data_IF_939713311062
#
_entry.id   IF_939713311062
#
_cell.length_a   1.000
_cell.length_b   1.000
_cell.length_c   1.000
_cell.angle_alpha   90.00
_cell.angle_beta   90.00
_cell.angle_gamma   90.00
#
_symmetry.space_group_name_H-M   'P 1'
#
loop_
_entity.id
_entity.type
_entity.pdbx_description
1 polymer ?
#
# COMPACT_ATOMS: atom_id res chain seq x y z
N UNK A 1 -11.45 -45.78 -44.22
CA UNK A 1 -11.17 -44.60 -43.68
C UNK A 1 -11.44 -44.39 -42.28
N UNK A 2 -10.74 -44.43 -41.38
CA UNK A 2 -10.75 -44.09 -39.86
C UNK A 2 -10.53 -42.95 -39.50
N UNK A 3 -11.34 -42.05 -38.91
CA UNK A 3 -11.42 -40.74 -39.00
C UNK A 3 -10.44 -40.53 -37.21
N UNK A 4 -9.72 -39.75 -37.41
CA UNK A 4 -8.73 -39.85 -36.16
C UNK A 4 -9.19 -38.86 -35.00
N UNK A 5 -9.66 -38.69 -34.25
CA UNK A 5 -10.20 -37.97 -32.99
C UNK A 5 -8.96 -37.33 -32.60
N UNK A 6 -8.87 -35.68 -32.96
CA UNK A 6 -7.58 -34.58 -32.39
C UNK A 6 -8.36 -34.28 -30.96
N UNK A 7 -7.97 -34.98 -29.91
CA UNK A 7 -8.11 -34.12 -28.56
C UNK A 7 -7.26 -33.21 -28.12
N UNK A 8 -7.96 -32.22 -28.21
CA UNK A 8 -7.47 -30.77 -27.56
C UNK A 8 -7.64 -30.24 -26.73
N UNK A 9 -6.22 -30.50 -25.65
CA UNK A 9 -6.48 -30.25 -23.95
C UNK A 9 -6.29 -28.29 -24.46
N UNK A 10 -7.48 -28.17 -23.40
CA UNK A 10 -7.44 -26.30 -23.37
C UNK A 10 -6.74 -26.48 -22.21
N UNK A 11 -5.31 -26.30 -22.06
CA UNK A 11 -4.79 -25.69 -20.54
C UNK A 11 -5.53 -24.53 -20.46
N UNK A 12 -6.58 -23.95 -19.42
CA UNK A 12 -6.82 -22.69 -18.67
C UNK A 12 -5.60 -22.28 -17.71
N UNK A 13 -4.84 -22.12 -18.03
CA UNK A 13 -3.95 -21.02 -16.92
C UNK A 13 -4.52 -20.17 -16.85
N UNK A 14 -5.43 -20.94 -15.45
CA UNK A 14 -5.88 -19.91 -14.03
C UNK A 14 -4.96 -19.39 -13.56
N UNK A 15 -5.09 -17.80 -14.07
CA UNK A 15 -4.24 -16.27 -13.76
C UNK A 15 -4.77 -16.53 -12.27
N UNK A 16 -4.22 -16.47 -11.49
CA UNK A 16 -4.88 -16.51 -9.87
C UNK A 16 -4.06 -15.13 -10.05
N UNK A 17 -4.82 -13.69 -9.72
CA UNK A 17 -4.84 -12.53 -9.49
C UNK A 17 -4.60 -12.47 -8.09
N UNK A 18 -3.69 -12.76 -7.58
CA UNK A 18 -3.40 -12.50 -6.45
C UNK A 18 -3.31 -10.68 -5.80
N UNK A 19 -4.32 -10.43 -5.34
CA UNK A 19 -4.37 -9.21 -5.11
C UNK A 19 -3.51 -8.88 -3.64
N UNK A 20 -2.45 -8.53 -4.13
CA UNK A 20 -1.49 -7.68 -3.04
C UNK A 20 -1.23 -6.11 -3.32
N UNK A 21 -0.80 -5.41 -2.17
CA UNK A 21 -0.11 -3.89 -2.00
C UNK A 21 0.63 -3.38 -1.01
N UNK A 22 1.16 -2.19 -1.27
CA UNK A 22 2.55 -2.00 -0.33
C UNK A 22 2.13 -0.37 -0.25
N UNK A 23 3.17 0.17 0.40
CA UNK A 23 3.02 1.53 -0.20
C UNK A 23 4.19 1.60 -0.97
N UNK A 24 3.73 2.43 -2.18
CA UNK A 24 4.66 2.78 -3.09
C UNK A 24 5.43 3.69 -2.63
N UNK A 25 4.82 4.65 -2.49
CA UNK A 25 5.52 5.95 -2.11
C UNK A 25 4.39 7.04 -1.22
N UNK A 26 5.36 7.91 -0.03
CA UNK A 26 5.17 8.24 0.63
C UNK A 26 5.15 10.22 -0.01
N UNK A 27 4.02 10.87 -0.07
CA UNK A 27 4.39 12.22 -0.71
C UNK A 27 3.59 13.11 0.78
N UNK A 28 4.83 14.58 0.95
CA UNK A 28 4.07 15.46 1.81
C UNK A 28 2.34 16.29 1.02
N UNK A 29 1.73 16.43 1.75
CA UNK A 29 0.49 17.14 0.78
C UNK A 29 0.56 18.71 1.65
N UNK A 30 0.20 19.42 0.75
CA UNK A 30 0.37 20.97 0.53
C UNK A 30 -1.34 21.23 1.64
N UNK A 31 -1.73 22.66 2.57
CA UNK A 31 -2.90 23.40 2.66
C UNK A 31 -4.02 23.30 1.75
N UNK A 32 -3.86 23.50 0.42
CA UNK A 32 -4.47 22.90 -1.21
C UNK A 32 -4.80 21.82 -1.70
N UNK A 33 -4.19 20.78 -0.69
CA UNK A 33 -4.49 19.17 -0.71
C UNK A 33 -3.35 18.67 -2.41
N UNK A 34 -2.49 19.74 -2.57
CA UNK A 34 -1.57 19.38 -3.56
C UNK A 34 -0.10 18.43 -2.85
N UNK A 35 0.72 17.30 -3.68
CA UNK A 35 1.49 16.69 -3.30
C UNK A 35 2.56 17.95 -3.33
N UNK A 36 3.62 17.84 -2.23
CA UNK A 36 4.72 18.61 -2.78
C UNK A 36 6.11 17.98 -2.42
N UNK A 37 7.05 19.01 -2.64
CA UNK A 37 8.56 17.86 -2.01
C UNK A 37 8.50 16.53 -2.95
N UNK A 38 9.93 16.32 -2.86
CA UNK A 38 10.50 14.47 -3.55
C UNK A 38 9.62 13.65 -2.82
N UNK A 39 8.78 13.05 -3.45
CA UNK A 39 8.36 11.37 -2.47
C UNK A 39 9.54 10.60 -1.87
N UNK A 40 9.05 10.10 -0.85
CA UNK A 40 10.13 9.12 -0.29
C UNK A 40 9.64 7.31 -0.32
N UNK A 41 10.50 6.65 0.65
CA UNK A 41 9.88 5.03 0.00
C UNK A 41 9.93 4.57 1.18
N UNK A 42 9.50 3.61 1.49
CA UNK A 42 9.50 2.11 2.25
C UNK A 42 11.08 1.72 2.41
N UNK A 43 11.73 1.24 3.64
CA UNK A 43 12.98 0.55 3.99
C UNK A 43 13.08 -0.57 3.03
N UNK A 44 13.94 -0.23 2.11
CA UNK A 44 14.36 -1.43 1.33
C UNK A 44 13.54 -1.79 0.03
N UNK A 45 12.68 -0.59 -0.27
CA UNK A 45 12.16 -0.60 -1.69
C UNK A 45 12.61 -1.06 -2.52
N UNK A 46 11.95 -2.22 -3.19
CA UNK A 46 12.28 -2.61 -4.30
C UNK A 46 11.18 -2.22 -5.70
N UNK A 47 11.93 -1.32 -6.71
CA UNK A 47 11.08 -0.87 -7.92
C UNK A 47 10.25 -1.19 -8.31
N UNK A 48 9.12 -1.49 -9.42
CA UNK A 48 8.35 -2.15 -9.95
C UNK A 48 8.92 -1.77 -11.26
N UNK A 49 9.13 -0.53 -11.42
CA UNK A 49 9.81 -0.35 -13.09
C UNK A 49 10.96 -0.96 -13.58
N UNK A 50 11.72 -1.72 -12.77
CA UNK A 50 12.55 -2.60 -13.48
C UNK A 50 11.83 -4.10 -14.40
N UNK A 51 10.40 -3.68 -14.19
CA UNK A 51 9.96 -4.78 -15.26
C UNK A 51 10.06 -6.20 -15.01
N UNK A 52 10.33 -6.62 -15.61
CA UNK A 52 9.98 -8.46 -15.66
C UNK A 52 10.75 -8.72 -14.69
N UNK A 53 11.73 -8.24 -14.06
CA UNK A 53 12.92 -8.51 -13.14
C UNK A 53 11.88 -8.19 -11.34
N UNK A 54 11.02 -7.72 -11.74
CA UNK A 54 10.63 -7.05 -10.35
C UNK A 54 10.15 -8.45 -9.62
N UNK A 55 10.73 -8.70 -8.00
CA UNK A 55 10.13 -9.64 -7.58
C UNK A 55 8.94 -9.14 -6.86
N UNK A 56 7.41 -8.98 -6.77
CA UNK A 56 6.44 -8.64 -5.80
C UNK A 56 6.65 -9.34 -4.97
N UNK A 57 7.56 -10.12 -4.21
CA UNK A 57 7.34 -10.90 -2.53
C UNK A 57 8.40 -9.98 -1.84
N UNK A 58 9.23 -8.99 -2.85
CA UNK A 58 9.60 -8.01 -2.02
C UNK A 58 10.19 -7.03 -1.19
N UNK A 59 8.53 -6.39 -1.73
CA UNK A 59 7.60 -5.66 -0.94
C UNK A 59 6.41 -6.27 -0.39
N UNK A 60 6.46 -6.92 -0.50
CA UNK A 60 5.06 -7.65 -0.04
C UNK A 60 5.35 -8.19 1.60
N UNK A 61 4.63 -7.87 2.34
CA UNK A 61 4.23 -8.78 3.67
C UNK A 61 2.72 -8.74 4.13
N UNK A 62 2.46 -10.23 4.23
CA UNK A 62 1.35 -11.14 4.41
C UNK A 62 1.76 -11.90 5.85
N UNK A 63 0.38 -11.32 6.88
CA UNK A 63 0.36 -12.24 8.44
C UNK A 63 -1.15 -12.55 8.59
N UNK A 64 -0.60 -13.14 9.64
CA UNK A 64 -0.18 -14.36 9.88
C UNK A 64 0.80 -15.14 8.69
N UNK A 65 2.04 -15.32 9.19
CA UNK A 65 2.97 -16.40 8.28
C UNK A 65 2.66 -17.65 7.72
N UNK A 66 2.81 -18.14 9.48
CA UNK A 66 2.85 -19.73 9.97
C UNK A 66 1.79 -20.24 10.56
N UNK A 67 0.77 -19.66 10.56
CA UNK A 67 -0.94 -19.95 11.19
C UNK A 67 -1.58 -19.41 10.97
N UNK A 68 -2.68 -19.51 11.19
CA UNK A 68 -4.00 -19.42 10.79
C UNK A 68 -4.53 -18.46 11.45
N UNK A 69 -3.73 -18.32 12.84
CA UNK A 69 -4.02 -16.24 13.12
C UNK A 69 -3.04 -15.43 13.60
N UNK A 70 -3.08 -14.44 13.91
CA UNK A 70 -2.01 -13.92 14.32
C UNK A 70 -1.18 -14.09 15.88
N UNK A 71 -0.08 -14.32 15.87
CA UNK A 71 0.61 -14.96 17.06
C UNK A 71 1.52 -13.84 17.48
N UNK A 72 2.31 -13.88 18.43
CA UNK A 72 3.25 -13.23 19.49
C UNK A 72 4.52 -13.19 18.37
N UNK A 73 4.98 -14.59 17.96
CA UNK A 73 5.73 -14.41 16.76
C UNK A 73 5.76 -13.53 15.40
N UNK A 74 4.57 -13.15 15.25
CA UNK A 74 4.25 -12.33 14.04
C UNK A 74 4.86 -10.87 13.84
N UNK A 75 5.91 -11.11 13.26
CA UNK A 75 7.12 -9.55 12.75
C UNK A 75 5.96 -8.87 12.48
N UNK A 76 6.22 -7.57 12.16
CA UNK A 76 5.46 -6.56 12.31
C UNK A 76 5.75 -6.30 10.21
N UNK A 77 7.11 -5.92 10.79
CA UNK A 77 7.81 -5.94 9.16
C UNK A 77 8.41 -6.68 8.83
N UNK A 78 8.53 -6.72 7.20
CA UNK A 78 9.31 -7.59 6.40
C UNK A 78 11.06 -7.99 6.56
N UNK A 79 11.05 -8.80 6.45
CA UNK A 79 12.56 -9.32 6.64
C UNK A 79 13.64 -8.47 6.46
N UNK A 80 13.83 -7.59 5.17
CA UNK A 80 14.01 -6.57 4.26
C UNK A 80 14.15 -4.96 5.33
N UNK A 81 13.13 -4.88 5.83
CA UNK A 81 12.86 -3.61 6.22
C UNK A 81 12.87 -3.01 7.88
N UNK A 82 13.26 -4.43 8.65
CA UNK A 82 12.88 -4.10 9.97
C UNK A 82 14.14 -3.33 10.61
N UNK A 83 15.37 -2.87 9.43
CA UNK A 83 16.43 -1.95 9.84
C UNK A 83 16.08 -0.55 9.01
N UNK A 84 16.45 0.12 9.56
CA UNK A 84 16.29 1.39 9.03
C UNK A 84 17.10 1.65 7.73
N UNK A 85 17.66 1.04 6.25
CA UNK A 85 18.41 0.94 5.65
C UNK A 85 17.44 1.10 4.29
N UNK A 86 17.67 1.90 3.30
CA UNK A 86 17.17 2.49 2.40
C UNK A 86 18.04 1.87 0.94
N UNK A 87 16.53 1.41 0.39
CA UNK A 87 17.44 1.38 -1.01
C UNK A 87 17.80 1.88 -2.22
N UNK A 88 19.07 1.71 -2.87
CA UNK A 88 19.96 3.18 -3.37
C UNK A 88 18.96 3.74 -4.09
N UNK A 89 18.80 5.02 -4.31
CA UNK A 89 17.98 5.86 -5.15
C UNK A 89 16.74 6.67 -4.51
N UNK A 90 16.35 5.43 -3.63
CA UNK A 90 14.84 5.39 -2.87
C UNK A 90 15.02 6.12 -1.37
N UNK A 91 14.38 7.43 -1.27
CA UNK A 91 15.61 8.18 -0.13
C UNK A 91 13.91 8.01 0.67
N UNK A 92 14.18 8.33 2.04
CA UNK A 92 13.14 9.08 3.36
C UNK A 92 12.56 9.97 2.74
N UNK A 93 10.87 9.87 2.77
CA UNK A 93 10.50 11.23 2.62
C UNK A 93 11.23 12.53 4.12
N UNK A 94 11.19 13.56 3.51
CA UNK A 94 12.13 14.73 4.41
C UNK A 94 10.34 15.18 4.58
N UNK A 95 10.03 15.43 5.72
CA UNK A 95 8.96 16.37 6.36
C UNK A 95 9.06 17.14 7.40
N UNK A 96 7.72 17.59 8.23
CA UNK A 96 7.83 18.40 9.23
C UNK A 96 6.70 18.04 10.27
N UNK A 97 6.97 18.68 11.38
CA UNK A 97 6.16 18.37 12.56
C UNK A 97 5.05 18.72 11.91
N UNK A 98 3.62 18.15 12.72
CA UNK A 98 2.36 18.72 11.92
C UNK A 98 2.07 18.63 10.28
N UNK A 99 2.91 18.13 9.36
CA UNK A 99 2.40 18.31 8.19
C UNK A 99 1.93 16.59 8.10
N UNK A 100 1.24 16.94 7.02
CA UNK A 100 0.13 16.06 6.20
C UNK A 100 1.13 15.47 5.49
N UNK A 101 0.71 13.68 5.34
CA UNK A 101 1.59 12.99 4.57
C UNK A 101 0.44 12.40 3.92
N UNK A 102 0.53 11.79 2.74
CA UNK A 102 0.01 10.58 1.93
C UNK A 102 0.79 9.68 1.69
N UNK A 103 0.03 7.93 2.20
CA UNK A 103 0.60 6.71 1.93
C UNK A 103 0.17 6.42 0.65
N UNK A 104 0.69 6.30 -0.40
CA UNK A 104 0.12 5.94 -1.51
C UNK A 104 0.13 4.13 -1.87
N UNK A 105 -0.58 4.18 -2.27
CA UNK A 105 -0.71 2.29 -2.61
C UNK A 105 -1.25 2.07 -4.21
N UNK A 106 -0.62 1.07 -4.96
CA UNK A 106 -1.05 0.85 -6.18
C UNK A 106 -1.91 -0.72 -5.86
N UNK A 107 -2.61 -1.55 -6.16
CA UNK A 107 -3.35 -2.94 -5.56
C UNK A 107 -4.13 -3.45 -6.96
N UNK A 108 -3.44 -3.69 -7.90
CA UNK A 108 -3.54 -3.67 -9.37
C UNK A 108 -4.58 -3.69 -10.00
N UNK A 109 -5.70 -2.49 -9.19
CA UNK A 109 -6.73 -2.04 -10.12
C UNK A 109 -8.27 -2.91 -9.43
N UNK A 110 -8.15 -3.51 -8.47
CA UNK A 110 -9.07 -4.55 -8.11
C UNK A 110 -9.94 -3.24 -6.89
N UNK A 111 -9.56 -2.31 -6.60
CA UNK A 111 -10.60 -1.35 -5.91
C UNK A 111 -11.48 -1.14 -7.14
N UNK A 112 -11.15 -1.00 -8.00
CA UNK A 112 -12.68 -0.81 -8.97
C UNK A 112 -13.00 -2.03 -9.41
N UNK A 113 -12.70 -3.00 -9.71
CA UNK A 113 -13.35 -4.49 -9.81
C UNK A 113 -14.92 -5.05 -8.91
N UNK A 114 -15.67 -5.40 -9.36
CA UNK A 114 -16.62 -6.67 -8.66
C UNK A 114 -16.29 -7.06 -8.32
N UNK A 115 -16.32 -7.45 -6.95
CA UNK A 115 -16.05 -8.60 -5.70
C UNK A 115 -14.77 -8.46 -5.09
N UNK A 116 -13.77 -7.34 -5.99
CA UNK A 116 -12.27 -7.62 -5.75
C UNK A 116 -11.63 -8.02 -6.51
N UNK A 117 -12.46 -8.62 -7.61
CA UNK A 117 -11.70 -9.58 -8.53
C UNK A 117 -12.49 -10.66 -9.10
N UNK A 118 -12.21 -11.53 -10.19
CA UNK A 118 -12.82 -12.65 -10.78
C UNK A 118 -13.15 -13.53 -9.98
N UNK A 119 -13.64 -14.53 -9.67
CA UNK A 119 -14.27 -15.48 -8.48
C UNK A 119 -14.19 -15.28 -6.96
N UNK A 120 -13.53 -13.94 -6.65
CA UNK A 120 -13.79 -13.46 -5.13
C UNK A 120 -14.87 -13.28 -4.52
N UNK A 121 -15.05 -13.71 -3.25
CA UNK A 121 -16.36 -13.58 -2.71
C UNK A 121 -15.89 -12.99 -1.22
N UNK A 122 -16.36 -11.61 -1.29
CA UNK A 122 -16.65 -11.29 0.34
C UNK A 122 -15.10 -10.07 0.30
N UNK A 123 -14.51 -9.58 -0.70
CA UNK A 123 -13.91 -8.27 -0.18
C UNK A 123 -14.71 -7.01 0.48
N UNK A 124 -14.53 -6.70 1.59
CA UNK A 124 -15.03 -5.77 1.98
C UNK A 124 -15.50 -4.46 1.59
N UNK A 125 -16.57 -3.74 1.37
CA UNK A 125 -17.28 -2.76 0.75
C UNK A 125 -16.05 -1.45 0.39
N UNK A 126 -15.16 -1.80 1.29
CA UNK A 126 -14.05 -0.40 1.40
C UNK A 126 -12.82 -0.77 1.45
N UNK A 127 -12.67 -2.43 0.87
CA UNK A 127 -11.15 -2.63 0.61
C UNK A 127 -10.23 -3.08 1.99
N UNK A 128 -11.08 -3.05 3.22
CA UNK A 128 -10.32 -3.07 4.37
C UNK A 128 -10.12 -1.47 5.38
N UNK A 129 -9.57 -1.95 5.79
CA UNK A 129 -9.22 -0.26 6.83
C UNK A 129 -7.79 -0.54 7.63
N UNK A 130 -7.21 0.27 6.61
CA UNK A 130 -5.47 0.94 7.04
C UNK A 130 -5.12 1.46 8.18
N UNK A 131 -4.60 0.95 9.20
CA UNK A 131 -4.46 1.34 10.15
C UNK A 131 -2.86 1.93 10.42
N UNK A 132 -2.65 2.79 11.11
CA UNK A 132 -1.14 3.43 10.77
C UNK A 132 -0.43 4.04 12.37
N UNK A 133 0.27 3.08 12.08
CA UNK A 133 0.95 3.51 13.81
C UNK A 133 2.54 4.33 13.53
N UNK A 134 3.06 4.62 14.95
CA UNK A 134 4.11 5.29 14.90
C UNK A 134 5.00 5.17 16.38
N UNK A 135 6.51 5.30 15.88
CA UNK A 135 7.20 5.41 16.43
C UNK A 135 8.38 6.07 16.61
N UNK A 136 9.07 6.48 17.28
CA UNK A 136 10.45 7.45 17.28
C UNK A 136 11.41 6.43 17.23
N UNK A 137 11.27 5.11 18.50
CA UNK A 137 12.23 4.04 18.52
C UNK A 137 11.76 2.32 18.26
N UNK A 138 11.68 2.64 16.40
CA UNK A 138 11.63 1.43 15.89
C UNK A 138 12.39 0.38 16.30
N UNK A 139 11.96 -0.87 17.24
CA UNK A 139 12.66 -2.24 16.74
C UNK A 139 12.55 -3.27 15.69
N UNK A 140 13.90 -3.86 15.42
CA UNK A 140 13.90 -4.95 14.72
C UNK A 140 13.12 -5.97 14.93
N UNK A 141 12.56 -6.47 15.65
CA UNK A 141 11.72 -7.29 16.17
C UNK A 141 10.20 -7.03 16.66
N UNK A 142 9.86 -5.72 16.22
CA UNK A 142 8.51 -5.39 16.82
C UNK A 142 7.51 -6.66 16.28
N UNK A 143 6.43 -6.81 16.54
CA UNK A 143 5.14 -7.83 16.15
C UNK A 143 4.36 -7.24 16.25
N UNK A 144 3.50 -7.66 15.73
CA UNK A 144 2.00 -7.05 15.35
C UNK A 144 0.79 -6.93 16.33
N UNK A 145 1.25 -7.70 17.47
CA UNK A 145 0.68 -7.68 18.21
C UNK A 145 0.72 -7.01 19.35
N UNK A 146 2.24 -6.45 19.45
CA UNK A 146 2.45 -5.08 20.34
C UNK A 146 1.07 -3.97 19.85
N UNK A 147 1.84 -3.74 18.98
CA UNK A 147 1.70 -2.52 17.93
C UNK A 147 0.19 -2.05 17.60
N UNK A 148 -0.83 -3.22 17.50
CA UNK A 148 -2.61 -3.00 17.53
C UNK A 148 -2.58 -2.85 18.66
N UNK A 149 -2.12 -2.76 20.05
CA UNK A 149 -2.73 -2.16 21.51
C UNK A 149 -2.17 -0.94 21.92
N UNK A 150 -1.25 -0.06 20.97
CA UNK A 150 -1.01 1.47 20.68
C UNK A 150 -2.37 2.06 20.38
N UNK A 151 -2.70 3.43 21.23
CA UNK A 151 -3.83 4.04 21.58
C UNK A 151 -2.87 5.57 20.92
N UNK A 152 -4.18 6.20 20.50
CA UNK A 152 -4.33 7.21 20.09
C UNK A 152 -3.15 8.34 20.84
N UNK A 153 -3.39 8.11 21.94
CA UNK A 153 -2.72 8.79 22.90
C UNK A 153 -1.79 8.69 23.64
N UNK A 154 -0.63 7.64 22.85
CA UNK A 154 0.33 6.75 23.06
C UNK A 154 0.53 5.92 24.69
N UNK A 155 -0.31 5.61 25.28
CA UNK A 155 -0.72 5.10 26.42
C UNK A 155 -0.70 3.46 26.67
N UNK A 156 -1.41 3.14 25.61
CA UNK A 156 -2.12 1.79 24.94
C UNK A 156 -0.79 0.76 24.96
N UNK A 157 -0.76 -0.33 24.93
CA UNK A 157 0.34 -1.66 24.84
C UNK A 157 1.72 -1.06 25.87
N UNK A 158 3.02 -1.55 25.28
CA UNK A 158 4.10 -0.77 25.75
C UNK A 158 4.27 0.60 25.92
N UNK A 159 3.75 1.40 25.37
CA UNK A 159 4.03 3.09 25.09
C UNK A 159 4.95 2.92 24.25
N UNK A 160 5.32 2.10 23.32
CA UNK A 160 6.35 2.76 22.29
C UNK A 160 5.79 2.99 20.84
N UNK A 161 4.90 3.27 21.04
CA UNK A 161 4.04 4.20 19.88
C UNK A 161 2.61 4.60 20.17
N UNK A 162 2.11 5.10 19.07
CA UNK A 162 0.91 5.47 18.89
C UNK A 162 -0.02 5.55 17.50
N UNK A 163 -1.23 4.79 17.61
CA UNK A 163 -1.80 5.16 16.11
C UNK A 163 -2.34 6.21 16.15
N UNK A 164 -2.15 6.93 14.69
CA UNK A 164 -2.11 8.01 13.90
C UNK A 164 -3.58 8.08 13.26
N UNK A 165 -4.43 7.16 12.55
CA UNK A 165 -5.20 7.14 11.59
C UNK A 165 -5.45 5.66 11.50
N UNK A 166 -6.61 5.48 11.10
CA UNK A 166 -7.41 4.66 10.95
C UNK A 166 -8.65 4.92 9.57
N UNK A 167 -8.24 4.66 7.98
CA UNK A 167 -8.55 4.82 6.99
C UNK A 167 -9.08 3.79 5.71
N UNK A 168 -9.90 3.83 5.49
CA UNK A 168 -10.23 2.90 4.54
C UNK A 168 -9.13 2.97 3.15
N UNK A 169 -8.99 1.90 2.90
CA UNK A 169 -7.62 1.23 1.96
C UNK A 169 -8.34 2.13 0.55
N UNK A 170 -9.57 1.80 0.13
CA UNK A 170 -10.29 2.49 -0.87
C UNK A 170 -10.93 4.03 -0.33
N UNK A 171 -9.89 4.76 -0.87
CA UNK A 171 -10.71 6.34 -0.86
C UNK A 171 -11.84 6.22 -1.84
N UNK A 172 -12.17 6.09 -2.69
CA UNK A 172 -13.44 6.14 -3.40
C UNK A 172 -12.71 6.76 -4.64
N UNK A 173 -11.60 7.58 -4.80
CA UNK A 173 -10.97 8.37 -5.81
C UNK A 173 -10.36 7.17 -6.81
N UNK A 174 -9.29 6.11 -6.19
CA UNK A 174 -8.16 5.96 -6.44
C UNK A 174 -9.02 4.96 -8.11
N UNK A 175 -8.04 4.65 -9.15
CA UNK A 175 -7.98 3.37 -10.01
C UNK A 175 -6.39 3.03 -10.52
N UNK A 176 -6.77 2.06 -11.20
CA UNK A 176 -5.44 1.64 -12.19
C UNK A 176 -5.90 1.37 -13.24
N UNK A 177 -5.05 1.68 -14.29
CA UNK A 177 -5.43 2.03 -15.90
C UNK A 177 -5.09 0.50 -15.94
N UNK A 178 -6.37 -0.55 -16.55
CA UNK A 178 -6.26 -1.37 -17.35
C UNK A 178 -7.12 -1.96 -18.14
N UNK A 179 -6.68 -3.09 -19.55
CA UNK A 179 -6.96 -3.20 -20.80
C UNK A 179 -8.53 -3.87 -20.39
N UNK A 180 -9.22 -4.55 -19.47
CA UNK A 180 -10.38 -4.83 -19.00
C UNK A 180 -11.52 -3.21 -18.59
N UNK A 181 -11.71 -2.20 -18.90
CA UNK A 181 -11.96 -1.23 -17.88
C UNK A 181 -13.53 -1.72 -17.58
N UNK A 182 -13.48 -1.33 -15.96
CA UNK A 182 -15.14 -1.59 -15.58
C UNK A 182 -15.76 -0.74 -15.46
N UNK A 183 -16.97 -0.36 -15.42
CA UNK A 183 -18.29 0.71 -15.08
C UNK A 183 -17.64 1.63 -13.64
N UNK A 184 -17.27 0.94 -12.46
CA UNK A 184 -16.61 1.59 -11.74
C UNK A 184 -15.38 2.61 -11.85
N UNK A 185 -14.08 1.58 -12.81
CA UNK A 185 -13.19 2.22 -13.17
C UNK A 185 -13.34 3.43 -13.48
N UNK A 186 -14.41 3.49 -15.16
CA UNK A 186 -14.70 4.34 -16.02
C UNK A 186 -15.26 5.80 -15.02
N UNK A 187 -16.28 5.47 -14.10
CA UNK A 187 -17.14 6.52 -13.69
C UNK A 187 -15.97 7.48 -12.48
N UNK A 188 -14.88 6.47 -11.67
CA UNK A 188 -13.74 7.35 -11.19
C UNK A 188 -12.61 8.14 -11.93
N UNK A 189 -12.60 7.16 -13.43
CA UNK A 189 -11.40 8.28 -13.75
C UNK A 189 -12.37 9.45 -14.29
N UNK A 190 -13.87 9.83 -14.65
CA UNK A 190 -14.45 10.76 -15.27
C UNK A 190 -14.78 11.88 -13.75
N UNK A 191 -14.73 11.25 -12.80
CA UNK A 191 -15.10 12.23 -11.31
C UNK A 191 -13.74 12.74 -11.35
N UNK A 192 -12.71 12.04 -11.50
CA UNK A 192 -11.43 12.47 -10.42
C UNK A 192 -10.25 12.43 -11.15
N UNK A 193 -10.07 12.93 -12.49
CA UNK A 193 -9.14 12.71 -13.75
C UNK A 193 -7.79 12.80 -13.08
N UNK A 194 -6.99 11.91 -13.38
CA UNK A 194 -5.29 12.05 -13.22
C UNK A 194 -4.72 12.11 -14.63
N UNK A 195 -4.25 13.39 -15.29
CA UNK A 195 -3.45 13.37 -16.67
C UNK A 195 -1.78 13.49 -16.32
N UNK A 196 -1.50 12.50 -17.03
CA UNK A 196 0.10 12.55 -16.74
C UNK A 196 0.45 14.06 -17.31
N UNK A 197 1.61 14.34 -16.04
CA UNK A 197 2.11 16.45 -16.53
C UNK A 197 2.12 16.66 -17.58
N UNK A 198 1.89 17.90 -17.77
CA UNK A 198 2.34 18.22 -19.34
C UNK A 198 1.52 17.58 -19.96
N UNK A 199 0.48 17.29 -20.46
CA UNK A 199 0.13 15.99 -21.12
C UNK A 199 -1.77 15.53 -20.65
N UNK A 200 -2.35 17.16 -21.17
CA UNK A 200 -3.58 17.09 -20.95
C UNK A 200 -4.51 15.93 -21.69
N UNK A 201 -5.45 15.70 -21.28
CA UNK A 201 -6.72 14.43 -21.97
C UNK A 201 -5.61 13.25 -21.74
N UNK A 202 -4.30 13.14 -21.26
CA UNK A 202 -3.87 11.27 -21.04
C UNK A 202 -4.63 11.17 -19.86
N UNK A 203 -4.43 10.13 -19.94
CA UNK A 203 -4.67 9.21 -19.00
C UNK A 203 -3.61 8.81 -18.09
N UNK A 204 -3.43 8.56 -16.95
CA UNK A 204 -2.39 8.33 -15.41
C UNK A 204 -3.53 7.39 -14.25
N UNK A 205 -3.31 6.31 -14.04
CA UNK A 205 -3.36 5.65 -12.97
C UNK A 205 -3.27 6.49 -11.52
N UNK A 206 -4.93 6.60 -10.50
CA UNK A 206 -4.96 6.98 -9.42
C UNK A 206 -4.34 6.21 -8.36
N UNK A 207 -3.08 6.35 -7.47
CA UNK A 207 -3.04 5.43 -6.34
C UNK A 207 -4.21 5.77 -5.06
N UNK A 208 -4.35 4.98 -4.76
CA UNK A 208 -4.96 5.17 -3.38
C UNK A 208 -4.55 5.54 -2.34
N UNK A 209 -4.29 6.22 -1.38
CA UNK A 209 -4.14 6.92 -0.26
C UNK A 209 -4.43 6.60 1.09
N UNK A 210 -4.11 6.81 2.19
CA UNK A 210 -4.10 6.94 3.44
C UNK A 210 -3.34 8.11 3.68
N UNK A 211 -4.30 9.02 4.20
CA UNK A 211 -3.60 10.79 5.30
C UNK A 211 -3.22 10.24 6.00
N UNK A 212 -2.22 11.11 6.28
CA UNK A 212 -1.28 10.80 8.21
C UNK A 212 -0.93 12.44 8.62
N UNK A 213 -1.66 12.67 9.44
CA UNK A 213 -1.04 14.34 9.74
C UNK A 213 0.42 13.85 11.06
N UNK A 214 1.30 14.11 11.31
CA UNK A 214 2.22 14.12 11.59
C UNK A 214 2.17 14.67 12.72
N UNK A 215 2.27 14.17 14.25
CA UNK A 215 2.38 14.83 15.57
C UNK A 215 2.98 16.14 15.92
N UNK A 216 2.79 17.48 15.87
CA UNK A 216 3.45 18.53 16.48
C UNK A 216 5.04 18.02 17.57
N UNK A 217 4.44 17.40 17.90
CA UNK A 217 6.00 17.34 18.77
C UNK A 217 7.16 15.84 18.72
N UNK A 218 7.27 15.79 17.17
CA UNK A 218 7.90 14.68 16.51
C UNK A 218 9.17 15.53 16.67
N UNK A 219 10.46 15.10 17.05
CA UNK A 219 11.93 15.38 17.26
C UNK A 219 11.90 15.87 16.24
N UNK A 220 12.48 16.84 15.60
CA UNK A 220 13.12 17.38 14.20
C UNK A 220 14.82 16.53 14.18
N UNK A 221 14.87 16.60 12.70
CA UNK A 221 15.96 15.46 12.79
C UNK A 221 16.63 14.07 12.78
N UNK A 222 15.39 13.63 13.82
CA UNK A 222 15.09 12.43 13.89
C UNK A 222 14.23 11.42 12.64
N UNK A 223 15.11 9.85 12.96
CA UNK A 223 14.02 9.37 12.00
C UNK A 223 12.71 9.10 12.48
N UNK A 224 11.71 9.43 11.95
CA UNK A 224 10.22 8.82 12.24
C UNK A 224 10.00 7.86 11.90
N UNK A 225 8.97 6.92 12.26
CA UNK A 225 8.45 5.46 11.52
C UNK A 225 7.17 5.43 11.30
N UNK A 226 6.75 4.96 10.63
CA UNK A 226 5.40 4.34 10.27
C UNK A 226 5.36 3.13 10.01
N UNK A 227 4.61 2.83 10.77
CA UNK A 227 3.67 0.97 10.31
C UNK A 227 2.50 0.60 9.89
#
# INVERSE_FOLDING_TARGET
MRYQTRVTLLMLTANWANAHSWVEQLANIASNGSYVSSFGYPRGFADKTVGSSFDQEANKWLLPRDADFINETDLLCHPSQRVPNQAGGFSRLQTSPGSVIAMRYAENGHVTLPGGGEGLVGKPEKGGTVFVFSTEQPRPNETLQNVIHWTRDGKGGDRGGRLLTAQNFNDDRCYQLRTNVTALGKARRSKTPNPKPRQPGSEHELLCETDVKLPEDVAPSQPYTLY
#
